data_IF_419400589890
#
_entry.id   IF_419400589890
#
_cell.length_a   1.000
_cell.length_b   1.000
_cell.length_c   1.000
_cell.angle_alpha   90.00
_cell.angle_beta   90.00
_cell.angle_gamma   90.00
#
_symmetry.space_group_name_H-M   'P 1'
#
loop_
_entity.id
_entity.type
_entity.pdbx_description
1 polymer ?
#
# COMPACT_ATOMS: atom_id res chain seq x y z
N UNK A 1 -22.49 -13.65 24.96
CA UNK A 1 -21.80 -14.50 24.70
C UNK A 1 -22.73 -15.31 23.38
N UNK A 2 -22.89 -14.74 22.33
CA UNK A 2 -23.84 -15.50 21.06
C UNK A 2 -23.33 -14.84 20.31
N UNK A 3 -22.02 -13.75 19.82
CA UNK A 3 -21.64 -13.83 18.04
C UNK A 3 -20.78 -14.24 17.50
N UNK A 4 -20.11 -15.47 18.13
CA UNK A 4 -18.87 -16.10 17.48
C UNK A 4 -19.61 -17.13 16.86
N UNK A 5 -21.22 -17.09 16.56
CA UNK A 5 -21.20 -18.45 15.63
C UNK A 5 -21.87 -18.21 13.71
N UNK A 6 -21.08 -16.79 13.43
CA UNK A 6 -20.95 -17.13 12.11
C UNK A 6 -19.62 -16.97 11.91
N UNK A 7 -18.77 -17.99 12.05
CA UNK A 7 -17.70 -18.06 11.62
C UNK A 7 -17.97 -18.76 9.57
N UNK A 8 -17.18 -17.64 9.01
CA UNK A 8 -17.04 -17.28 7.72
C UNK A 8 -17.75 -18.47 6.79
N UNK A 9 -18.95 -18.87 6.43
CA UNK A 9 -19.30 -20.03 5.92
C UNK A 9 -18.27 -20.16 4.07
N UNK A 10 -18.14 -18.84 3.77
CA UNK A 10 -17.04 -18.71 2.64
C UNK A 10 -15.58 -18.89 3.29
N UNK A 11 -14.90 -18.24 4.44
CA UNK A 11 -13.58 -18.85 5.17
C UNK A 11 -13.32 -20.04 5.33
N UNK A 12 -14.67 -21.02 5.53
CA UNK A 12 -14.52 -22.20 6.16
C UNK A 12 -14.34 -23.41 4.77
N UNK A 13 -15.03 -22.89 3.40
CA UNK A 13 -15.07 -23.65 2.83
C UNK A 13 -13.80 -23.49 1.75
N UNK A 14 -13.24 -22.44 1.79
CA UNK A 14 -11.83 -21.51 0.94
C UNK A 14 -10.38 -22.35 1.60
N UNK A 15 -10.74 -22.41 2.60
CA UNK A 15 -9.45 -22.26 3.56
C UNK A 15 -8.55 -23.75 3.66
N UNK A 16 -9.20 -24.82 3.37
CA UNK A 16 -8.50 -25.99 2.79
C UNK A 16 -8.09 -25.85 1.95
N UNK A 17 -8.52 -25.17 0.65
CA UNK A 17 -7.59 -25.06 -0.67
C UNK A 17 -6.76 -23.94 -0.99
N UNK A 18 -6.81 -22.71 -0.11
CA UNK A 18 -6.10 -21.45 0.50
C UNK A 18 -4.34 -22.57 1.19
N UNK A 19 -4.58 -23.68 1.91
CA UNK A 19 -3.52 -23.98 2.58
C UNK A 19 -2.52 -24.80 1.57
N UNK A 20 -3.65 -25.65 0.91
CA UNK A 20 -2.50 -26.37 0.07
C UNK A 20 -2.29 -25.71 -0.97
N UNK A 21 -2.41 -24.42 -1.09
CA UNK A 21 -1.48 -23.66 -2.06
C UNK A 21 -0.62 -23.17 -1.82
N UNK A 22 -0.70 -22.18 -0.48
CA UNK A 22 0.41 -21.95 0.52
C UNK A 22 1.52 -22.89 0.68
N UNK A 23 1.19 -24.33 0.65
CA UNK A 23 2.24 -25.12 1.04
C UNK A 23 3.09 -25.52 -0.25
N UNK A 24 2.58 -25.00 -1.29
CA UNK A 24 3.13 -25.16 -2.65
C UNK A 24 3.75 -23.73 -3.41
N UNK A 25 3.62 -23.31 -2.40
CA UNK A 25 4.34 -21.62 -2.82
C UNK A 25 5.79 -22.28 -2.84
N UNK A 26 6.35 -21.54 -3.83
CA UNK A 26 7.99 -21.44 -4.27
C UNK A 26 8.75 -19.69 -4.24
N UNK A 27 9.97 -20.07 -4.96
CA UNK A 27 10.40 -18.69 -4.86
C UNK A 27 9.59 -17.97 -6.28
N UNK A 28 8.88 -16.98 -6.46
CA UNK A 28 8.29 -16.02 -7.33
C UNK A 28 9.52 -15.13 -7.74
N UNK A 29 9.48 -14.66 -8.88
CA UNK A 29 10.21 -13.75 -9.75
C UNK A 29 9.48 -12.34 -9.53
N UNK A 30 9.80 -11.47 -8.50
CA UNK A 30 8.63 -10.09 -8.83
C UNK A 30 8.80 -9.20 -9.28
N UNK A 31 9.71 -9.31 -10.48
CA UNK A 31 9.74 -8.28 -11.64
C UNK A 31 10.03 -9.06 -13.44
N UNK A 32 10.06 -7.69 -14.02
CA UNK A 32 10.16 -8.38 -15.75
C UNK A 32 10.62 -7.05 -16.23
N UNK A 33 11.39 -7.24 -17.31
CA UNK A 33 12.04 -6.43 -18.60
C UNK A 33 11.47 -5.79 -18.92
N UNK A 34 10.00 -5.85 -19.31
CA UNK A 34 9.02 -4.63 -20.70
C UNK A 34 8.00 -4.93 -19.79
N UNK A 35 6.67 -3.94 -20.15
CA UNK A 35 5.37 -3.91 -19.85
C UNK A 35 5.43 -2.62 -19.05
N UNK A 36 4.64 -2.51 -19.03
CA UNK A 36 4.08 -0.84 -17.76
C UNK A 36 4.02 -1.49 -16.67
N UNK A 37 4.19 -0.50 -15.92
CA UNK A 37 4.67 -0.83 -14.22
C UNK A 37 5.53 0.17 -13.42
N UNK A 38 5.51 -0.14 -12.40
CA UNK A 38 6.68 1.07 -11.41
C UNK A 38 7.80 0.50 -11.58
N UNK A 39 8.98 1.21 -11.89
CA UNK A 39 10.52 0.59 -11.68
C UNK A 39 10.88 0.49 -10.33
N UNK A 40 11.69 -0.57 -10.35
CA UNK A 40 12.49 -0.71 -8.77
C UNK A 40 13.12 0.72 -8.95
N UNK A 41 13.66 1.21 -7.70
CA UNK A 41 14.21 2.07 -7.17
C UNK A 41 15.43 2.07 -7.08
N UNK A 42 15.99 0.67 -7.65
CA UNK A 42 17.93 0.56 -7.15
C UNK A 42 18.00 -0.18 -8.87
N UNK A 43 17.42 -0.53 -9.55
CA UNK A 43 17.60 -1.15 -10.66
C UNK A 43 16.48 -1.33 -11.60
N UNK A 44 16.29 0.32 -12.31
CA UNK A 44 15.83 0.34 -13.52
C UNK A 44 15.36 -0.46 -14.47
N UNK A 45 16.30 -1.28 -15.08
CA UNK A 45 16.21 -2.39 -16.14
C UNK A 45 15.19 -2.84 -15.53
N UNK A 46 14.67 -3.49 -14.43
CA UNK A 46 13.43 -4.05 -13.95
C UNK A 46 12.10 -3.57 -13.34
N UNK A 47 11.04 -3.61 -14.16
CA UNK A 47 9.71 -2.64 -13.43
C UNK A 47 9.11 -4.51 -12.93
N UNK A 48 8.50 -3.74 -11.40
CA UNK A 48 7.51 -4.82 -10.51
C UNK A 48 6.22 -5.64 -11.89
N UNK A 49 6.21 -6.29 -11.18
CA UNK A 49 5.17 -7.68 -12.10
C UNK A 49 4.00 -7.23 -11.42
N UNK A 50 2.60 -7.57 -12.20
CA UNK A 50 1.45 -6.49 -11.11
C UNK A 50 0.88 -7.71 -10.46
N UNK A 51 1.08 -8.56 -10.43
CA UNK A 51 0.80 -9.46 -9.20
C UNK A 51 1.42 -9.13 -7.79
N UNK A 52 2.40 -8.69 -7.80
CA UNK A 52 3.06 -8.00 -6.57
C UNK A 52 2.94 -6.89 -6.47
N UNK A 53 2.99 -6.16 -7.06
CA UNK A 53 2.21 -4.65 -6.54
C UNK A 53 0.96 -4.39 -6.65
N UNK A 54 -0.24 -5.97 -6.77
CA UNK A 54 -1.59 -5.75 -6.19
C UNK A 54 -1.49 -6.26 -5.11
N UNK A 55 -0.67 -6.15 -4.11
CA UNK A 55 -0.66 -7.08 -3.10
C UNK A 55 -1.58 -6.36 -1.15
N UNK A 56 -0.40 -4.80 -1.36
CA UNK A 56 -1.09 -4.20 -0.71
C UNK A 56 -1.85 -2.47 -0.75
N UNK A 57 -1.75 -2.17 -1.68
CA UNK A 57 -2.84 -1.67 -2.59
C UNK A 57 -4.08 -0.91 -1.52
N UNK A 58 -4.81 -1.93 -1.11
CA UNK A 58 -5.43 -1.48 -0.08
C UNK A 58 -5.25 -0.44 1.00
N UNK A 59 -4.04 -0.46 1.51
CA UNK A 59 -3.36 0.69 2.41
C UNK A 59 -3.79 1.75 1.73
N UNK A 60 -3.09 2.18 0.27
CA UNK A 60 -3.24 3.27 -0.47
C UNK A 60 -4.41 3.26 -0.14
N UNK A 61 -6.06 2.91 -0.77
CA UNK A 61 -6.94 3.81 -0.86
C UNK A 61 -6.92 4.72 0.51
N UNK A 62 -6.61 3.95 1.66
CA UNK A 62 -7.31 4.94 2.70
C UNK A 62 -6.66 6.81 2.49
N UNK A 63 -5.26 6.43 2.19
CA UNK A 63 -4.52 8.28 1.96
C UNK A 63 -4.69 8.78 0.88
N UNK A 64 -6.10 7.74 -0.35
CA UNK A 64 -5.42 8.42 -1.66
C UNK A 64 -6.08 9.71 -1.88
N UNK A 65 -7.26 10.04 -1.00
CA UNK A 65 -8.58 11.65 -1.50
C UNK A 65 -7.27 12.29 -0.53
N UNK A 66 -6.11 12.28 0.14
CA UNK A 66 -5.34 13.41 0.35
C UNK A 66 -4.05 13.16 -0.40
N UNK A 67 -4.06 12.48 -1.74
CA UNK A 67 -3.10 12.47 -2.52
C UNK A 67 -3.36 12.69 -4.12
N UNK A 68 -4.33 12.47 -4.08
CA UNK A 68 -4.80 12.65 -5.81
C UNK A 68 -6.14 13.14 -6.16
N UNK A 69 -6.44 14.09 -6.70
CA UNK A 69 -8.11 14.92 -6.96
C UNK A 69 -8.67 14.26 -7.82
N UNK A 70 -7.57 13.25 -8.96
CA UNK A 70 -8.64 12.70 -9.87
C UNK A 70 -7.73 11.53 -10.02
N UNK A 71 -8.30 10.24 -11.22
CA UNK A 71 -7.72 9.11 -11.20
C UNK A 71 -6.54 9.31 -12.16
N UNK A 72 -6.08 10.29 -12.88
CA UNK A 72 -5.10 11.16 -13.96
C UNK A 72 -4.03 11.39 -13.74
N UNK A 73 -3.86 11.89 -12.13
CA UNK A 73 -2.85 12.05 -11.62
C UNK A 73 -2.18 13.45 -11.62
N UNK A 74 -1.82 14.59 -12.46
CA UNK A 74 -1.63 15.99 -12.33
C UNK A 74 -2.33 16.83 -11.15
N UNK A 75 -3.38 16.31 -10.63
CA UNK A 75 -4.43 17.35 -9.93
C UNK A 75 -3.95 16.93 -8.51
N UNK A 76 -2.64 17.91 -7.78
CA UNK A 76 -3.04 17.49 -6.32
C UNK A 76 -4.19 17.43 -5.68
N UNK A 77 -4.64 16.78 -4.27
CA UNK A 77 -5.72 17.07 -3.32
C UNK A 77 -5.82 18.57 -3.02
N UNK A 78 -6.33 18.36 -1.59
CA UNK A 78 -6.78 19.78 -1.19
C UNK A 78 -5.50 20.07 -0.16
N UNK A 79 -4.80 18.97 0.08
CA UNK A 79 -3.47 19.32 0.75
C UNK A 79 -2.08 19.91 -0.06
N UNK A 80 -1.83 19.76 -1.47
CA UNK A 80 -1.07 20.02 -1.95
C UNK A 80 -0.06 19.30 -2.12
N UNK A 81 0.01 17.39 -1.65
CA UNK A 81 0.98 16.82 -1.72
C UNK A 81 2.02 16.34 -2.40
N UNK A 82 2.75 16.99 -3.14
CA UNK A 82 3.40 16.23 -4.25
C UNK A 82 4.39 14.88 -3.91
N UNK A 83 4.57 14.50 -5.44
CA UNK A 83 5.24 12.68 -4.97
C UNK A 83 6.18 12.42 -4.64
N UNK A 84 7.12 13.90 -4.66
CA UNK A 84 8.07 13.76 -4.59
C UNK A 84 8.87 14.10 -3.06
N UNK A 85 7.79 14.33 -1.98
CA UNK A 85 7.56 14.55 -0.62
C UNK A 85 7.27 13.46 -0.42
N UNK A 86 6.27 12.43 -0.83
CA UNK A 86 6.13 10.87 -0.24
C UNK A 86 7.38 10.04 -0.09
N UNK A 87 8.33 10.35 1.05
CA UNK A 87 9.44 9.66 1.13
C UNK A 87 9.33 8.10 2.06
N UNK A 88 9.98 6.91 1.78
CA UNK A 88 9.98 5.79 2.93
C UNK A 88 9.54 6.31 4.15
N UNK A 89 10.46 7.78 4.88
CA UNK A 89 10.04 7.72 6.43
C UNK A 89 8.90 8.83 6.43
N UNK A 90 7.77 9.35 5.02
CA UNK A 90 6.68 9.72 5.78
C UNK A 90 5.78 8.50 5.70
N UNK A 91 6.48 7.87 4.58
CA UNK A 91 5.25 6.12 4.88
C UNK A 91 5.53 5.62 6.17
N UNK A 92 6.66 5.16 6.56
CA UNK A 92 6.81 4.50 8.07
C UNK A 92 6.12 5.40 9.10
N UNK A 93 6.03 6.66 9.66
CA UNK A 93 5.50 7.28 10.22
C UNK A 93 4.02 6.97 10.17
N UNK A 94 3.27 6.99 8.54
CA UNK A 94 2.02 6.86 8.26
C UNK A 94 1.15 5.46 8.72
N UNK A 95 2.21 4.86 8.25
CA UNK A 95 1.69 2.88 8.42
C UNK A 95 2.09 1.94 9.72
N UNK A 96 3.36 2.76 10.27
CA UNK A 96 4.36 1.96 10.99
C UNK A 96 4.49 2.40 12.22
N UNK A 97 3.45 3.86 12.77
CA UNK A 97 3.70 4.19 13.83
C UNK A 97 5.37 4.99 14.35
N UNK A 98 5.98 4.66 13.29
CA UNK A 98 7.25 5.06 13.52
C UNK A 98 7.22 7.16 14.16
N UNK A 99 8.76 7.54 14.31
CA UNK A 99 8.88 8.47 15.09
C UNK A 99 8.69 9.83 13.46
N UNK A 100 8.15 10.99 14.02
CA UNK A 100 8.26 11.98 12.65
C UNK A 100 9.08 11.85 11.89
N UNK A 101 9.01 12.54 10.88
CA UNK A 101 10.15 12.58 9.54
C UNK A 101 11.05 14.26 10.00
N UNK A 102 12.32 13.69 10.19
CA UNK A 102 13.13 15.11 10.51
C UNK A 102 13.21 16.19 9.48
N UNK A 103 12.84 15.85 8.44
CA UNK A 103 13.63 16.77 7.21
C UNK A 103 12.14 16.69 6.34
N UNK A 104 10.96 16.51 6.78
CA UNK A 104 9.71 16.62 5.47
C UNK A 104 9.05 18.12 5.24
N UNK A 105 8.76 18.31 4.56
CA UNK A 105 8.16 19.48 4.34
C UNK A 105 6.82 19.73 4.45
N UNK A 106 6.13 18.22 4.73
CA UNK A 106 4.79 18.10 5.07
C UNK A 106 4.41 18.91 6.39
N UNK A 107 3.38 19.42 6.58
CA UNK A 107 3.26 20.09 8.12
C UNK A 107 2.50 19.18 9.03
N UNK A 108 3.00 18.86 10.15
CA UNK A 108 2.75 17.79 10.92
C UNK A 108 1.33 17.31 11.43
N UNK A 109 0.32 18.48 11.30
CA UNK A 109 -0.86 18.64 11.03
C UNK A 109 -1.61 17.14 10.64
N UNK A 110 -1.15 17.59 8.91
CA UNK A 110 -1.38 16.94 7.95
C UNK A 110 -1.23 15.37 8.12
N UNK A 111 0.33 15.22 8.46
CA UNK A 111 0.88 14.02 8.65
C UNK A 111 0.12 13.33 9.11
N UNK A 112 -0.54 13.70 11.08
CA UNK A 112 -0.91 13.46 11.89
C UNK A 112 -2.61 13.37 11.41
N UNK A 113 -3.19 13.35 10.56
CA UNK A 113 -4.42 13.67 10.24
C UNK A 113 -4.41 12.37 9.23
N UNK A 114 -3.57 12.11 8.23
CA UNK A 114 -3.37 11.19 7.50
C UNK A 114 -3.29 9.45 8.52
N UNK A 115 -2.54 9.62 9.40
CA UNK A 115 -2.31 8.66 9.97
C UNK A 115 -3.57 7.99 11.02
N UNK A 116 -4.07 8.83 11.40
CA UNK A 116 -5.36 8.69 12.28
C UNK A 116 -6.39 8.09 11.11
N UNK A 117 -6.45 8.40 9.72
CA UNK A 117 -7.47 7.59 8.71
C UNK A 117 -6.82 6.15 8.49
N UNK A 118 -5.36 5.64 8.50
CA UNK A 118 -4.97 3.82 8.59
C UNK A 118 -4.79 3.46 9.41
N UNK A 119 -5.22 4.12 10.84
CA UNK A 119 -5.49 3.74 12.20
C UNK A 119 -6.96 2.65 12.27
#
# INVERSE_FOLDING_TARGET
MQQRLKANIVFDACNSVAQVHFRRLKNWTPCRQSGLGTRLPWDPDFVVESLTDSTIYMAYYTIAHHLQANLDGPKLSSHGLKSEQMTKEVFAYMYLKASPPAESTIPLAVLKQIRDECE
#
